data_IF_610750485517
#
_entry.id   IF_610750485517
#
_cell.length_a   1.000
_cell.length_b   1.000
_cell.length_c   1.000
_cell.angle_alpha   90.00
_cell.angle_beta   90.00
_cell.angle_gamma   90.00
#
_symmetry.space_group_name_H-M   'P 1'
#
loop_
_entity.id
_entity.type
_entity.pdbx_description
1 polymer ?
#
# COMPACT_ATOMS: atom_id res chain seq x y z
N UNK A 1 -4.85 21.50 -21.99
CA UNK A 1 -5.06 21.55 -20.48
C UNK A 1 -3.46 21.19 -20.37
N UNK A 2 -2.34 22.57 -20.02
CA UNK A 2 -1.15 22.51 -19.12
C UNK A 2 -0.85 21.65 -18.25
N UNK A 3 -0.15 20.61 -18.26
CA UNK A 3 0.28 19.50 -17.37
C UNK A 3 1.50 20.87 -16.46
N UNK A 4 0.77 20.88 -15.23
CA UNK A 4 0.99 21.81 -14.43
C UNK A 4 2.90 21.08 -14.03
N UNK A 5 3.46 21.80 -14.28
CA UNK A 5 4.81 21.04 -13.67
C UNK A 5 5.25 20.13 -12.75
N UNK A 6 5.75 19.16 -12.18
CA UNK A 6 5.89 18.71 -10.84
C UNK A 6 6.49 19.50 -9.70
N UNK A 7 6.24 19.78 -8.74
CA UNK A 7 6.58 20.71 -7.81
C UNK A 7 7.28 19.55 -7.20
N UNK A 8 8.77 19.64 -7.30
CA UNK A 8 9.26 18.64 -6.37
C UNK A 8 9.71 18.81 -4.55
N UNK A 9 9.71 19.98 -4.64
CA UNK A 9 9.58 20.60 -3.16
C UNK A 9 8.24 19.95 -2.38
N UNK A 10 7.07 19.60 -3.07
CA UNK A 10 5.73 19.51 -2.71
C UNK A 10 5.92 17.95 -2.82
N UNK A 11 6.51 17.31 -3.69
CA UNK A 11 6.69 15.59 -3.60
C UNK A 11 7.76 15.54 -2.54
N UNK A 12 8.28 15.88 -2.24
CA UNK A 12 9.69 16.10 -1.08
C UNK A 12 8.43 15.98 0.49
N UNK A 13 7.55 17.20 0.47
CA UNK A 13 6.75 16.91 2.01
C UNK A 13 5.87 15.86 1.59
N UNK A 14 5.41 15.36 0.32
CA UNK A 14 4.54 14.46 0.54
C UNK A 14 4.94 12.80 0.87
N UNK A 15 6.04 12.77 0.28
CA UNK A 15 7.14 11.62 0.74
C UNK A 15 7.38 11.64 2.15
N UNK A 16 7.54 12.66 2.83
CA UNK A 16 7.57 13.09 3.92
C UNK A 16 6.83 12.56 5.26
N UNK A 17 5.86 13.49 5.09
CA UNK A 17 4.54 13.51 5.89
C UNK A 17 3.48 11.74 5.70
N UNK A 18 3.61 11.36 4.25
CA UNK A 18 3.27 9.84 3.87
C UNK A 18 4.58 8.84 5.03
N UNK A 19 5.46 8.59 4.77
CA UNK A 19 6.27 7.78 5.59
C UNK A 19 5.93 8.22 7.00
N UNK A 20 6.23 9.42 7.98
CA UNK A 20 6.20 9.90 8.89
C UNK A 20 4.45 8.83 9.52
N UNK A 21 3.28 9.04 8.27
CA UNK A 21 1.99 8.86 8.83
C UNK A 21 2.01 6.69 8.87
N UNK A 22 2.69 6.41 7.78
CA UNK A 22 3.16 4.97 7.36
C UNK A 22 3.92 4.12 9.18
N UNK A 23 5.32 5.15 9.27
CA UNK A 23 6.10 4.44 10.27
C UNK A 23 4.98 5.02 11.40
N UNK A 24 4.73 5.82 12.25
CA UNK A 24 3.90 6.43 13.12
C UNK A 24 2.26 5.03 13.35
N UNK A 25 2.14 4.70 11.94
CA UNK A 25 1.48 3.68 12.35
C UNK A 25 1.28 2.02 12.44
N UNK A 26 3.16 1.63 12.16
CA UNK A 26 3.90 0.68 12.17
C UNK A 26 3.98 0.72 13.99
N UNK A 27 4.83 1.74 14.74
CA UNK A 27 4.42 2.16 15.76
C UNK A 27 2.75 1.41 17.12
N UNK A 28 2.08 2.19 16.46
CA UNK A 28 0.87 2.31 16.79
C UNK A 28 0.74 0.56 16.89
N UNK A 29 1.07 -0.18 15.69
CA UNK A 29 0.63 -1.21 15.68
C UNK A 29 1.17 -1.92 16.59
N UNK A 30 2.51 -2.07 16.54
CA UNK A 30 3.16 -2.84 17.88
C UNK A 30 2.82 -2.62 19.27
N UNK A 31 2.15 -1.13 19.34
CA UNK A 31 1.89 -0.48 20.98
C UNK A 31 0.48 -1.47 21.27
N UNK A 32 -0.40 -1.59 20.45
CA UNK A 32 -2.02 -1.78 20.60
C UNK A 32 -1.85 -3.68 20.40
N UNK A 33 -0.63 -4.36 19.82
CA UNK A 33 -0.58 -5.59 19.73
C UNK A 33 0.34 -6.01 20.92
N UNK A 34 0.62 -5.37 22.16
CA UNK A 34 1.57 -5.89 23.07
C UNK A 34 0.76 -6.91 23.94
N UNK A 35 -0.11 -7.10 24.28
CA UNK A 35 -1.09 -7.91 24.53
C UNK A 35 -0.89 -9.35 23.97
N UNK A 36 -0.84 -8.93 22.52
CA UNK A 36 -0.45 -11.01 21.91
C UNK A 36 0.82 -10.80 22.30
N UNK A 37 1.83 -10.00 21.41
CA UNK A 37 2.93 -10.29 21.18
C UNK A 37 3.80 -10.48 23.12
N UNK A 38 3.19 -10.50 23.63
CA UNK A 38 3.37 -11.00 25.08
C UNK A 38 3.38 -12.49 25.35
N UNK A 39 2.24 -12.67 24.63
CA UNK A 39 1.69 -14.29 24.50
C UNK A 39 2.76 -15.15 23.81
N UNK A 40 2.65 -14.80 22.66
CA UNK A 40 3.38 -15.28 21.23
C UNK A 40 4.66 -14.88 21.14
N UNK A 41 4.99 -13.62 21.00
CA UNK A 41 6.39 -13.15 20.68
C UNK A 41 7.46 -12.54 21.33
N UNK A 42 7.52 -12.88 22.91
CA UNK A 42 8.17 -12.13 24.22
C UNK A 42 9.42 -11.90 23.88
N UNK A 43 10.33 -11.93 22.41
CA UNK A 43 11.42 -11.55 22.05
C UNK A 43 11.25 -10.12 21.56
N UNK A 44 9.85 -9.50 21.19
CA UNK A 44 9.86 -7.96 20.78
C UNK A 44 10.04 -7.12 21.52
N UNK A 45 10.21 -5.93 21.36
CA UNK A 45 11.07 -4.53 21.82
C UNK A 45 10.00 -4.38 23.04
N UNK A 46 8.75 -3.95 23.29
CA UNK A 46 8.32 -4.12 24.23
C UNK A 46 7.77 -5.27 24.85
N UNK A 47 7.26 -6.45 24.90
CA UNK A 47 7.18 -7.49 25.79
C UNK A 47 8.64 -7.58 26.57
N UNK A 48 10.10 -7.58 25.71
CA UNK A 48 11.15 -7.61 26.09
C UNK A 48 11.83 -6.49 27.63
N UNK A 49 10.72 -5.51 27.45
CA UNK A 49 10.97 -4.50 28.16
C UNK A 49 12.25 -2.98 27.61
N UNK A 50 12.71 -3.78 26.20
CA UNK A 50 13.67 -2.84 25.60
C UNK A 50 13.36 -1.48 25.54
N UNK A 51 12.16 -1.19 25.41
CA UNK A 51 11.25 0.18 25.18
C UNK A 51 9.78 0.12 26.00
N UNK A 52 9.79 1.22 26.64
CA UNK A 52 8.01 1.35 27.14
C UNK A 52 7.23 1.99 26.17
N UNK A 53 6.33 0.84 26.87
CA UNK A 53 4.75 0.85 25.56
C UNK A 53 4.53 2.62 25.88
N UNK A 54 4.41 3.28 27.07
CA UNK A 54 4.32 4.88 26.90
C UNK A 54 5.04 5.37 25.35
N UNK A 55 6.46 4.98 25.50
CA UNK A 55 7.42 5.68 24.42
C UNK A 55 7.23 5.05 23.20
N UNK A 56 6.42 4.03 23.13
CA UNK A 56 6.19 3.42 21.39
C UNK A 56 4.67 4.41 21.21
N UNK A 57 3.63 4.50 22.24
CA UNK A 57 2.61 5.30 21.91
C UNK A 57 3.10 6.78 21.51
N UNK A 58 3.85 7.29 22.61
CA UNK A 58 3.99 9.34 22.01
C UNK A 58 5.11 9.01 20.60
N UNK A 59 5.73 8.26 19.99
CA UNK A 59 6.52 8.16 18.68
C UNK A 59 5.28 7.65 18.08
N UNK A 60 4.65 6.62 17.96
CA UNK A 60 3.18 6.71 17.04
C UNK A 60 2.52 7.58 16.54
N UNK A 61 1.91 8.24 17.73
CA UNK A 61 1.22 9.32 17.96
C UNK A 61 1.27 10.97 17.52
N UNK A 62 2.51 10.73 18.26
CA UNK A 62 3.64 12.21 17.58
C UNK A 62 3.87 12.02 15.80
N UNK A 63 4.67 10.89 15.61
CA UNK A 63 4.66 10.80 13.63
C UNK A 63 3.44 10.92 13.16
N UNK A 64 2.29 10.03 13.03
CA UNK A 64 1.12 10.48 12.85
C UNK A 64 0.29 11.87 12.46
N UNK A 65 0.95 12.40 13.41
CA UNK A 65 0.23 13.74 13.57
C UNK A 65 0.66 14.86 12.83
N UNK A 66 2.13 14.43 13.16
CA UNK A 66 3.38 15.39 12.28
C UNK A 66 3.32 15.12 10.64
N UNK A 67 3.10 13.93 10.52
CA UNK A 67 2.82 13.68 9.00
C UNK A 67 1.35 14.06 8.84
N UNK A 68 0.34 14.05 9.13
CA UNK A 68 -0.71 14.80 9.02
C UNK A 68 -0.55 16.23 8.78
N UNK A 69 -0.20 16.89 9.83
CA UNK A 69 0.55 18.57 9.61
C UNK A 69 1.07 19.22 8.45
N UNK A 70 2.13 18.09 8.04
CA UNK A 70 3.29 18.00 6.99
C UNK A 70 2.04 18.04 5.23
N UNK A 71 1.65 16.77 5.32
CA UNK A 71 0.35 16.62 4.29
C UNK A 71 -0.85 18.14 4.26
N UNK A 72 -1.41 18.40 5.02
CA UNK A 72 -1.84 19.89 5.07
C UNK A 72 -1.42 20.53 5.15
N UNK A 73 -0.32 21.43 6.18
CA UNK A 73 -0.11 22.90 6.37
C UNK A 73 1.06 22.91 5.31
N UNK A 74 2.21 22.57 4.70
CA UNK A 74 2.71 22.63 3.72
C UNK A 74 2.65 21.89 2.39
N UNK A 75 2.46 20.68 1.95
CA UNK A 75 1.60 20.13 0.73
C UNK A 75 0.25 20.47 0.65
N UNK A 76 -0.30 21.22 1.36
CA UNK A 76 -1.39 21.95 1.23
C UNK A 76 -2.41 20.68 0.18
N UNK A 77 -2.39 19.69 1.33
CA UNK A 77 -3.58 18.85 0.78
C UNK A 77 -4.84 19.06 1.38
N UNK A 78 -5.84 18.23 1.18
CA UNK A 78 -7.63 18.91 1.92
C UNK A 78 -7.39 18.14 3.03
N UNK A 79 -8.09 18.42 3.78
CA UNK A 79 -8.05 18.04 4.91
C UNK A 79 -8.92 16.31 4.94
N UNK A 80 -9.81 16.18 4.10
CA UNK A 80 -10.62 15.15 4.09
C UNK A 80 -9.73 13.56 3.60
N UNK A 81 -9.22 13.37 2.84
CA UNK A 81 -7.71 12.33 3.10
C UNK A 81 -7.25 12.11 3.91
N UNK A 82 -6.43 13.32 4.18
CA UNK A 82 -5.81 13.18 5.55
C UNK A 82 -6.59 12.50 6.51
N UNK A 83 -7.58 12.78 6.88
CA UNK A 83 -8.56 11.97 7.86
C UNK A 83 -9.11 11.03 7.34
N UNK A 84 -9.20 10.74 6.40
CA UNK A 84 -9.39 9.48 5.76
C UNK A 84 -8.64 8.33 6.00
N UNK A 85 -7.21 8.68 5.81
CA UNK A 85 -5.85 8.16 6.34
C UNK A 85 -5.89 7.93 7.42
N UNK A 86 -5.92 9.02 8.37
CA UNK A 86 -5.56 9.05 9.84
C UNK A 86 -6.76 7.98 10.35
N UNK A 87 -7.91 7.94 10.26
CA UNK A 87 -9.12 7.39 10.48
C UNK A 87 -8.58 5.52 10.05
N UNK A 88 -8.23 5.06 8.98
CA UNK A 88 -8.13 4.33 8.72
C UNK A 88 -6.97 3.35 9.14
N UNK A 89 -5.61 4.35 9.42
CA UNK A 89 -4.99 3.41 10.19
C UNK A 89 -5.00 3.33 11.86
N UNK A 90 -5.49 4.18 12.17
CA UNK A 90 -6.50 3.87 13.88
C UNK A 90 -6.99 2.68 13.93
N UNK A 91 -8.20 2.37 13.07
CA UNK A 91 -9.69 1.62 13.04
C UNK A 91 -8.49 0.52 12.83
N UNK A 92 -7.71 0.07 12.16
CA UNK A 92 -7.18 -0.84 11.31
C UNK A 92 -6.43 -1.07 12.68
N UNK A 93 -5.51 -0.65 12.94
CA UNK A 93 -4.85 -1.03 14.47
C UNK A 93 -5.79 -1.46 15.20
N UNK A 94 -6.47 -0.95 15.55
CA UNK A 94 -7.60 -1.12 16.56
C UNK A 94 -8.65 -2.28 16.39
N UNK A 95 -8.59 -2.63 15.32
CA UNK A 95 -9.74 -3.80 14.97
C UNK A 95 -9.12 -5.02 14.05
N UNK A 96 -7.71 -4.95 13.56
CA UNK A 96 -7.37 -5.81 12.66
C UNK A 96 -7.55 -7.17 13.16
N UNK A 97 -7.27 -7.51 14.47
CA UNK A 97 -7.41 -8.78 14.81
C UNK A 97 -8.72 -9.61 15.35
N UNK A 98 -9.84 -8.43 15.44
CA UNK A 98 -10.88 -9.20 15.86
C UNK A 98 -12.10 -9.23 14.77
N UNK A 99 -11.92 -8.55 13.55
CA UNK A 99 -12.55 -8.59 12.36
C UNK A 99 -12.13 -9.19 11.43
N UNK A 100 -13.04 -9.60 10.06
CA UNK A 100 -12.37 -10.37 9.36
C UNK A 100 -12.15 -9.35 8.04
N UNK A 101 -12.99 -8.22 8.13
CA UNK A 101 -12.95 -7.37 7.04
C UNK A 101 -11.71 -6.49 7.42
N UNK A 102 -10.51 -7.19 8.08
CA UNK A 102 -9.44 -5.96 8.35
C UNK A 102 -8.92 -5.83 7.00
N UNK A 103 -8.40 -6.49 5.62
CA UNK A 103 -8.11 -6.53 4.54
C UNK A 103 -8.47 -5.07 4.19
N UNK A 104 -9.47 -4.85 4.25
CA UNK A 104 -10.52 -3.63 3.53
C UNK A 104 -9.92 -2.35 4.42
N UNK A 105 -9.61 -2.32 5.50
CA UNK A 105 -9.62 -1.36 6.63
C UNK A 105 -7.59 -1.12 5.46
N UNK A 106 -6.76 -2.31 5.39
CA UNK A 106 -5.62 -1.95 4.96
C UNK A 106 -5.36 -1.09 3.94
N UNK A 107 -6.37 -2.11 2.62
CA UNK A 107 -6.82 -1.19 1.52
C UNK A 107 -7.30 0.29 1.41
N UNK A 108 -7.95 0.32 2.77
CA UNK A 108 -8.40 2.00 2.73
C UNK A 108 -7.24 2.94 3.01
N UNK A 109 -6.44 2.68 3.92
CA UNK A 109 -5.34 3.19 4.04
C UNK A 109 -4.55 3.85 2.60
N UNK A 110 -3.88 2.66 1.72
CA UNK A 110 -3.61 2.79 0.35
C UNK A 110 -4.57 3.65 -0.17
N UNK A 111 -5.95 3.45 -0.47
CA UNK A 111 -7.16 4.08 -1.21
C UNK A 111 -7.30 5.86 -0.99
N UNK A 112 -6.87 6.02 0.35
CA UNK A 112 -6.49 7.92 0.80
C UNK A 112 -5.03 7.74 0.63
N UNK A 113 -4.40 6.99 0.55
CA UNK A 113 -2.70 7.81 0.58
C UNK A 113 -3.02 8.13 -0.94
N UNK A 114 -3.23 7.31 -1.99
CA UNK A 114 -3.12 7.68 -3.05
C UNK A 114 -4.33 9.14 -3.53
N UNK A 115 -5.46 9.18 -2.62
CA UNK A 115 -5.76 10.68 -3.02
C UNK A 115 -5.22 12.13 -2.98
N UNK A 116 -4.45 11.66 -1.38
CA UNK A 116 -3.35 12.72 -1.36
C UNK A 116 -2.74 12.79 -2.53
N UNK A 117 -1.57 12.01 -2.72
CA UNK A 117 -0.97 12.01 -4.36
C UNK A 117 -1.45 12.90 -5.18
N UNK A 118 -2.77 12.79 -5.38
CA UNK A 118 -3.75 12.77 -6.46
C UNK A 118 -3.81 14.80 -5.96
N UNK A 119 -4.50 15.21 -4.92
CA UNK A 119 -4.79 16.19 -4.34
C UNK A 119 -3.72 17.31 -4.49
N UNK A 120 -2.57 16.56 -3.71
CA UNK A 120 -1.53 18.17 -4.26
C UNK A 120 -1.10 18.59 -5.28
N UNK A 121 -1.31 17.25 -7.04
CA UNK A 121 -1.12 17.29 -7.75
C UNK A 121 -2.03 18.63 -8.65
N UNK A 122 -3.22 18.08 -8.37
CA UNK A 122 -4.46 18.54 -9.42
C UNK A 122 -5.34 19.89 -8.37
N UNK A 123 -4.78 19.85 -7.26
CA UNK A 123 -6.15 20.42 -6.70
C UNK A 123 -7.47 19.88 -6.22
N UNK A 124 -8.31 20.28 -5.72
CA UNK A 124 -9.24 19.61 -5.52
C UNK A 124 -10.57 18.53 -6.46
N UNK A 125 -9.69 18.65 -7.53
CA UNK A 125 -10.58 17.78 -9.07
C UNK A 125 -10.50 15.87 -8.79
N UNK A 126 -10.15 15.70 -7.58
CA UNK A 126 -10.02 14.19 -7.13
C UNK A 126 -11.06 13.19 -7.37
N UNK A 127 -12.12 13.41 -7.93
CA UNK A 127 -13.16 12.97 -7.88
C UNK A 127 -13.19 12.22 -9.33
N UNK A 128 -12.17 12.68 -10.50
CA UNK A 128 -12.33 12.27 -12.10
C UNK A 128 -11.54 11.89 -12.42
N UNK A 129 -10.48 11.76 -11.90
CA UNK A 129 -8.73 10.70 -12.35
C UNK A 129 -8.10 9.86 -11.10
N UNK A 130 -7.95 10.72 -9.78
CA UNK A 130 -7.49 9.74 -8.48
C UNK A 130 -8.48 8.61 -8.13
N UNK A 131 -10.23 8.38 -8.47
CA UNK A 131 -10.80 7.89 -7.89
C UNK A 131 -10.06 5.95 -8.24
N UNK A 132 -10.00 6.09 -9.59
CA UNK A 132 -9.90 4.93 -10.24
C UNK A 132 -8.47 4.02 -9.97
N UNK A 133 -7.21 4.53 -10.20
CA UNK A 133 -6.12 4.46 -9.47
C UNK A 133 -5.96 3.62 -8.25
N UNK A 134 -6.70 4.67 -7.14
CA UNK A 134 -7.05 4.48 -5.58
C UNK A 134 -8.14 3.23 -5.68
N UNK A 135 -9.18 2.99 -5.91
CA UNK A 135 -9.91 1.83 -6.04
C UNK A 135 -8.57 0.42 -6.87
N UNK A 136 -8.23 0.26 -7.47
CA UNK A 136 -7.05 -0.57 -8.40
C UNK A 136 -6.29 -0.84 -7.07
N UNK A 137 -5.27 0.05 -6.89
CA UNK A 137 -4.44 0.18 -5.70
C UNK A 137 -5.56 -0.67 -4.24
N UNK A 138 -6.33 -0.31 -4.31
CA UNK A 138 -7.32 -0.49 -2.78
C UNK A 138 -7.62 -2.37 -3.06
N UNK A 139 -8.53 -2.65 -4.04
CA UNK A 139 -8.18 -3.81 -4.55
C UNK A 139 -6.99 -4.88 -4.64
N UNK A 140 -6.16 -4.07 -5.01
CA UNK A 140 -4.64 -5.25 -4.96
C UNK A 140 -4.59 -5.56 -3.76
N UNK A 141 -4.57 -4.79 -2.99
CA UNK A 141 -4.31 -5.07 -1.20
C UNK A 141 -5.05 -5.13 -0.41
N UNK A 142 -6.53 -5.50 -0.91
CA UNK A 142 -7.93 -6.91 -0.11
C UNK A 142 -7.09 -7.89 -0.64
N UNK A 143 -7.00 -8.31 -1.93
CA UNK A 143 -6.00 -9.84 -2.46
C UNK A 143 -4.93 -9.72 -1.76
N UNK A 144 -4.08 -8.90 -1.72
CA UNK A 144 -2.66 -9.50 -1.29
C UNK A 144 -2.85 -9.75 0.52
N UNK A 145 -3.47 -8.92 1.16
CA UNK A 145 -4.01 -9.40 2.41
C UNK A 145 -4.49 -10.35 2.81
N UNK A 146 -5.46 -11.18 2.10
CA UNK A 146 -6.46 -12.72 2.07
C UNK A 146 -5.38 -13.37 2.11
N UNK A 147 -4.40 -13.35 1.10
CA UNK A 147 -2.97 -14.07 1.08
C UNK A 147 -2.32 -14.02 2.07
N UNK A 148 -1.75 -13.40 2.76
CA UNK A 148 -1.39 -13.29 3.74
C UNK A 148 -1.72 -13.51 5.06
N UNK A 149 -2.82 -13.21 5.54
CA UNK A 149 -3.74 -13.77 6.46
C UNK A 149 -3.62 -15.22 6.64
N UNK A 150 -3.55 -15.77 5.52
CA UNK A 150 -3.23 -17.50 5.80
C UNK A 150 -1.99 -17.73 6.18
N UNK A 151 -1.25 -17.22 6.15
CA UNK A 151 0.35 -17.55 6.63
C UNK A 151 0.22 -17.75 7.95
N UNK A 152 -0.68 -16.95 8.86
CA UNK A 152 -0.86 -17.39 10.28
C UNK A 152 -1.84 -18.27 10.58
N UNK A 153 -3.01 -18.74 9.75
CA UNK A 153 -4.08 -19.29 10.00
C UNK A 153 -3.85 -20.58 9.81
N UNK A 154 -3.10 -21.00 8.82
CA UNK A 154 -3.06 -22.62 8.21
C UNK A 154 -4.32 -22.73 7.54
N UNK A 155 -4.13 -23.74 6.69
CA UNK A 155 -5.10 -24.39 5.70
C UNK A 155 -5.11 -23.77 4.45
N UNK A 156 -6.36 -24.63 3.68
CA UNK A 156 -6.43 -24.18 2.02
C UNK A 156 -6.59 -22.87 1.88
N UNK A 157 -5.82 -22.34 1.18
CA UNK A 157 -5.94 -20.49 0.58
C UNK A 157 -7.31 -20.80 -0.34
N UNK A 158 -8.34 -20.25 0.10
CA UNK A 158 -9.60 -19.81 -1.16
C UNK A 158 -9.08 -19.36 -2.59
N UNK A 159 -9.05 -19.30 -3.54
CA UNK A 159 -8.67 -18.81 -4.74
C UNK A 159 -9.53 -17.57 -4.87
N UNK A 160 -10.48 -17.24 -4.52
CA UNK A 160 -11.07 -16.43 -4.84
C UNK A 160 -11.09 -14.67 -4.30
N UNK A 161 -10.28 -14.74 -3.53
CA UNK A 161 -9.26 -13.42 -2.75
C UNK A 161 -8.25 -12.77 -3.63
N UNK A 162 -7.49 -14.27 -4.73
CA UNK A 162 -7.00 -13.43 -5.54
C UNK A 162 -7.38 -13.19 -6.92
N UNK A 163 -8.72 -13.00 -6.92
CA UNK A 163 -9.48 -11.96 -8.17
C UNK A 163 -9.06 -10.34 -8.12
N UNK A 164 -9.11 -9.93 -6.95
CA UNK A 164 -8.86 -8.54 -6.19
C UNK A 164 -7.74 -8.27 -6.54
N UNK A 165 -6.62 -9.08 -7.39
CA UNK A 165 -5.36 -8.60 -7.41
C UNK A 165 -5.18 -8.22 -9.12
N UNK A 166 -6.05 -9.10 -9.48
CA UNK A 166 -6.97 -8.97 -11.37
C UNK A 166 -7.48 -7.44 -11.51
N UNK A 167 -7.90 -6.76 -10.28
CA UNK A 167 -9.04 -5.66 -10.68
C UNK A 167 -7.88 -4.26 -11.26
N UNK A 168 -6.52 -4.12 -10.83
CA UNK A 168 -6.06 -3.04 -11.27
C UNK A 168 -5.85 -2.90 -13.15
N UNK A 169 -5.89 -4.15 -13.53
CA UNK A 169 -6.13 -4.23 -15.38
C UNK A 169 -7.10 -3.70 -15.68
N UNK A 170 -8.31 -4.25 -15.00
CA UNK A 170 -10.09 -4.12 -15.22
C UNK A 170 -9.98 -2.66 -15.12
N UNK A 171 -9.59 -1.66 -13.77
CA UNK A 171 -9.88 -0.42 -13.50
C UNK A 171 -9.11 0.48 -14.82
N UNK A 172 -8.01 0.17 -14.70
CA UNK A 172 -7.01 0.88 -15.70
C UNK A 172 -8.00 0.54 -17.32
N UNK A 173 -8.14 -0.34 -17.38
CA UNK A 173 -9.27 -0.29 -19.00
C UNK A 173 -10.14 0.40 -19.25
N UNK A 174 -11.11 0.74 -17.60
CA UNK A 174 -12.07 1.56 -17.74
C UNK A 174 -11.61 3.04 -17.59
N UNK A 175 -10.82 3.48 -16.69
CA UNK A 175 -10.44 5.19 -17.29
C UNK A 175 -9.53 5.01 -18.43
N UNK A 176 -9.06 4.35 -19.41
CA UNK A 176 -8.33 5.00 -20.83
C UNK A 176 -9.46 5.08 -21.48
N UNK A 177 -9.25 5.51 -22.69
CA UNK A 177 -10.24 5.53 -23.89
C UNK A 177 -9.57 4.27 -24.30
N UNK A 178 -10.47 3.51 -25.47
CA UNK A 178 -10.02 2.66 -26.03
C UNK A 178 -8.47 2.72 -26.88
N UNK A 179 -8.77 3.98 -27.83
CA UNK A 179 -7.39 4.37 -28.93
C UNK A 179 -6.01 4.20 -27.65
N UNK A 180 -5.71 4.16 -26.44
CA UNK A 180 -4.33 4.33 -25.67
C UNK A 180 -4.23 2.57 -25.07
N UNK A 181 -5.46 1.78 -25.52
CA UNK A 181 -5.17 -0.02 -24.79
C UNK A 181 -3.94 -0.35 -25.06
N UNK A 182 -3.38 -0.30 -26.34
CA UNK A 182 -1.86 -0.61 -27.16
C UNK A 182 -0.96 -0.25 -26.01
N UNK A 183 -0.91 0.96 -25.41
CA UNK A 183 0.13 1.19 -24.68
C UNK A 183 0.04 0.38 -23.50
N UNK A 184 -1.08 0.14 -23.08
CA UNK A 184 -1.17 -1.07 -21.87
C UNK A 184 -1.22 -1.91 -21.69
N UNK A 185 -0.75 -2.95 -22.84
CA UNK A 185 -0.56 -4.23 -23.50
C UNK A 185 0.72 -4.51 -23.12
N UNK A 186 1.66 -4.05 -22.69
CA UNK A 186 2.73 -4.48 -22.07
C UNK A 186 2.99 -4.22 -20.48
N UNK A 187 2.73 -3.18 -19.99
CA UNK A 187 2.73 -3.15 -18.77
C UNK A 187 1.39 -4.14 -17.96
N UNK A 188 0.51 -4.25 -18.82
CA UNK A 188 -0.34 -4.96 -18.33
C UNK A 188 0.12 -6.81 -18.06
N UNK A 189 0.66 -7.45 -19.40
CA UNK A 189 1.26 -8.54 -19.54
C UNK A 189 2.49 -8.60 -18.16
N UNK A 190 3.33 -7.59 -17.81
CA UNK A 190 4.15 -7.50 -17.09
C UNK A 190 3.72 -7.62 -15.83
N UNK A 191 2.43 -7.11 -15.61
CA UNK A 191 1.90 -6.99 -13.92
C UNK A 191 1.50 -8.42 -13.83
N UNK A 192 0.53 -9.11 -14.88
CA UNK A 192 -0.34 -10.18 -14.95
C UNK A 192 0.97 -11.53 -14.62
N UNK A 193 2.10 -11.38 -15.23
CA UNK A 193 2.83 -12.55 -15.41
C UNK A 193 3.53 -12.06 -14.26
N UNK A 194 4.05 -11.53 -13.26
CA UNK A 194 4.48 -10.76 -11.99
C UNK A 194 3.59 -11.67 -11.03
N UNK A 195 2.02 -11.19 -11.17
CA UNK A 195 1.12 -11.56 -9.73
C UNK A 195 1.33 -13.23 -10.31
N UNK A 196 0.93 -13.81 -11.54
CA UNK A 196 1.13 -15.00 -11.67
C UNK A 196 2.48 -16.01 -11.26
N UNK A 197 3.29 -15.18 -11.44
CA UNK A 197 4.86 -15.76 -10.94
C UNK A 197 4.68 -16.04 -9.48
N UNK A 198 3.94 -14.56 -8.68
CA UNK A 198 4.22 -14.96 -6.93
C UNK A 198 3.20 -15.97 -6.70
N UNK A 199 1.64 -15.92 -7.48
CA UNK A 199 0.91 -17.16 -6.82
C UNK A 199 1.18 -18.20 -6.69
N UNK A 200 2.10 -18.47 -7.78
CA UNK A 200 2.61 -20.06 -8.19
C UNK A 200 3.25 -20.70 -6.90
N UNK A 201 3.55 -19.57 -5.92
CA UNK A 201 4.81 -20.25 -4.84
C UNK A 201 3.11 -20.58 -3.78
N UNK A 202 1.82 -20.30 -4.01
CA UNK A 202 1.05 -20.83 -3.08
C UNK A 202 0.42 -22.09 -4.01
N UNK A 203 0.16 -22.18 -4.90
CA UNK A 203 -0.93 -22.76 -5.40
C UNK A 203 -0.36 -23.74 -6.31
N UNK A 204 1.06 -23.78 -7.26
CA UNK A 204 1.41 -24.35 -8.41
C UNK A 204 2.89 -24.73 -7.50
N UNK A 205 2.91 -25.30 -6.38
CA UNK A 205 4.56 -26.18 -5.49
C UNK A 205 4.21 -27.30 -4.74
N UNK A 206 4.96 -28.03 -4.45
CA UNK A 206 4.93 -29.17 -3.69
C UNK A 206 5.09 -28.98 -1.93
N UNK A 207 5.35 -27.07 -1.98
CA UNK A 207 5.27 -26.66 -0.78
C UNK A 207 5.19 -25.54 -1.00
N UNK A 208 3.85 -25.14 0.13
CA UNK A 208 3.01 -23.60 0.16
C UNK A 208 4.15 -23.01 0.80
N UNK A 209 4.78 -21.81 0.17
CA UNK A 209 5.80 -20.78 0.66
C UNK A 209 5.02 -19.07 0.50
N UNK A 210 3.71 -19.08 1.51
CA UNK A 210 3.17 -18.03 1.66
C UNK A 210 3.85 -16.76 1.30
N UNK A 211 5.27 -16.94 2.98
CA UNK A 211 6.04 -15.50 2.65
C UNK A 211 6.46 -15.06 1.61
N UNK A 212 7.18 -15.43 0.28
CA UNK A 212 7.13 -15.45 -0.81
C UNK A 212 6.19 -14.96 -1.45
N UNK A 213 5.70 -15.33 -1.79
CA UNK A 213 4.35 -14.84 -2.77
C UNK A 213 3.78 -13.03 -2.08
N UNK A 214 3.45 -13.51 -0.84
CA UNK A 214 3.64 -11.93 0.14
C UNK A 214 4.86 -10.65 -0.18
N UNK A 215 5.90 -11.28 -0.07
CA UNK A 215 6.50 -9.90 -0.45
C UNK A 215 7.09 -10.10 -1.83
N UNK A 216 6.61 -10.41 -2.59
CA UNK A 216 6.64 -10.91 -4.06
C UNK A 216 5.46 -9.56 -4.77
N UNK A 217 4.59 -9.78 -4.01
CA UNK A 217 3.36 -9.14 -4.50
C UNK A 217 3.25 -7.63 -3.65
N UNK A 218 3.75 -7.57 -2.66
CA UNK A 218 4.24 -6.12 -1.92
C UNK A 218 5.40 -5.47 -2.37
N UNK A 219 6.35 -6.43 -3.45
CA UNK A 219 7.32 -5.05 -4.50
C UNK A 219 6.39 -5.13 -5.63
N UNK A 220 5.53 -5.93 -5.90
CA UNK A 220 4.48 -5.20 -6.88
C UNK A 220 3.72 -4.71 -7.05
N UNK A 221 3.46 -3.90 -5.59
CA UNK A 221 2.57 -2.60 -6.51
C UNK A 221 3.08 -1.36 -6.90
N UNK A 222 4.28 -0.86 -6.97
CA UNK A 222 4.09 0.29 -8.13
C UNK A 222 3.94 -0.21 -9.02
N UNK A 223 3.92 -1.71 -9.50
CA UNK A 223 3.55 -2.11 -11.15
C UNK A 223 2.12 -1.54 -11.37
N UNK A 224 1.43 -1.35 -10.23
CA UNK A 224 -0.15 -1.20 -9.86
C UNK A 224 -0.42 0.34 -10.68
N UNK A 225 0.31 1.10 -10.04
CA UNK A 225 1.20 2.49 -10.63
C UNK A 225 1.62 2.65 -11.91
N UNK A 226 2.05 1.93 -12.73
CA UNK A 226 2.71 1.53 -13.97
C UNK A 226 1.58 1.33 -14.87
N UNK A 227 0.62 1.11 -14.89
CA UNK A 227 -0.73 0.58 -15.52
C UNK A 227 -1.38 1.85 -15.85
N UNK A 228 -1.82 2.64 -14.80
CA UNK A 228 -2.14 4.27 -14.94
C UNK A 228 -0.68 4.93 -15.65
N UNK A 229 0.29 4.69 -15.58
CA UNK A 229 1.23 5.59 -16.14
C UNK A 229 1.42 5.35 -17.04
N UNK A 230 1.04 4.04 -18.03
CA UNK A 230 1.37 3.77 -18.93
C UNK A 230 0.96 4.67 -20.58
N UNK A 231 -0.03 5.52 -20.43
CA UNK A 231 -0.13 6.40 -21.07
C UNK A 231 0.12 7.63 -20.92
N UNK A 232 0.99 7.87 -20.16
CA UNK A 232 2.15 9.47 -19.41
C UNK A 232 3.34 9.11 -20.55
N UNK A 233 4.19 10.26 -19.72
CA UNK A 233 5.36 10.01 -20.50
C UNK A 233 6.52 9.35 -19.92
N UNK A 234 7.21 8.60 -20.83
CA UNK A 234 8.46 7.62 -20.68
C UNK A 234 8.72 7.67 -18.96
N UNK A 235 9.27 8.41 -18.80
CA UNK A 235 9.76 9.15 -17.46
C UNK A 235 9.28 8.31 -16.24
N UNK A 236 7.92 8.32 -16.13
CA UNK A 236 7.05 7.48 -15.06
C UNK A 236 7.01 6.54 -15.16
N UNK A 237 6.88 5.64 -16.41
CA UNK A 237 7.25 4.34 -16.71
C UNK A 237 8.48 3.65 -15.91
N UNK A 238 9.54 4.44 -16.35
CA UNK A 238 10.92 4.58 -15.30
C UNK A 238 10.72 4.62 -13.87
N UNK A 239 10.14 5.40 -13.96
CA UNK A 239 10.00 5.72 -12.10
C UNK A 239 9.47 4.66 -11.38
N UNK A 240 8.55 4.07 -11.60
CA UNK A 240 7.63 2.86 -11.59
C UNK A 240 8.31 1.84 -11.66
N UNK A 241 8.99 1.40 -12.40
CA UNK A 241 9.86 0.17 -12.81
C UNK A 241 10.83 0.23 -11.92
N UNK A 242 11.38 1.66 -11.58
CA UNK A 242 12.76 2.01 -10.81
C UNK A 242 12.95 1.43 -9.42
N UNK A 243 11.42 1.86 -8.65
CA UNK A 243 10.67 1.85 -7.43
C UNK A 243 10.34 0.28 -7.24
N UNK A 244 9.61 -0.86 -8.20
CA UNK A 244 9.47 -1.99 -8.78
C UNK A 244 10.89 -2.59 -7.85
N UNK A 245 12.18 -2.34 -8.68
CA UNK A 245 13.70 -2.81 -8.90
C UNK A 245 13.94 -2.43 -7.34
N UNK A 246 13.80 -1.29 -7.01
CA UNK A 246 13.90 -1.08 -5.44
C UNK A 246 13.81 -1.88 -4.73
N UNK A 247 11.89 -2.19 -4.50
CA UNK A 247 11.84 -3.01 -3.62
C UNK A 247 11.56 -4.14 -3.83
N UNK A 248 12.00 -5.01 -5.17
CA UNK A 248 12.78 -6.24 -5.04
C UNK A 248 14.41 -6.31 -4.45
N UNK A 249 14.94 -4.90 -4.66
CA UNK A 249 16.60 -5.09 -4.05
C UNK A 249 16.42 -5.04 -2.59
N UNK A 250 15.83 -4.42 -2.07
CA UNK A 250 15.90 -4.14 -0.47
C UNK A 250 15.29 -5.35 0.22
N UNK A 251 14.24 -5.94 -0.18
CA UNK A 251 13.23 -7.39 0.51
C UNK A 251 15.04 -8.20 0.36
N UNK A 252 15.82 -8.12 -0.40
CA UNK A 252 17.06 -9.44 -0.14
C UNK A 252 18.06 -9.06 1.39
N UNK A 253 17.72 -7.61 2.02
CA UNK A 253 18.51 -7.24 3.10
C UNK A 253 17.30 -6.92 4.60
N UNK A 254 16.22 -6.36 4.05
CA UNK A 254 14.90 -6.69 5.05
C UNK A 254 14.03 -6.98 4.42
N UNK A 255 13.33 -8.09 5.20
CA UNK A 255 12.50 -9.34 4.77
C UNK A 255 10.83 -8.60 5.13
N UNK A 256 10.03 -8.34 4.19
CA UNK A 256 9.04 -7.99 4.10
C UNK A 256 7.50 -8.39 5.04
N UNK A 257 8.01 -9.25 5.31
CA UNK A 257 7.18 -10.33 6.21
C UNK A 257 8.01 -10.84 7.42
#
# INVERSE_FOLDING_TARGET
MGHAEPSWPILGWLCLGGSLAYVGGMYLNDAMDVSFDRSFRPERPIPAGAISLLAVHCLGWGQLLLGAWFLWAIAKVELLPIMGLMLSVVTYNALHKHIAFSPVLMAACRFFLVLIGFDAGEGSAWWGGALWPALALAAYIVGLTYVAKRESAGGAIAWWPCLFLYFPVLMACLMHHPSLWPAMILPSLLFLAWTLWCLRHVFWGGQVHVGRAVSGLLAGMPMVDMLFMATQEMVWLLATGGCFLAARLFQRFIPAT
#
